data_IF_085358614254
#
_entry.id   IF_085358614254
#
_cell.length_a   1.000
_cell.length_b   1.000
_cell.length_c   1.000
_cell.angle_alpha   90.00
_cell.angle_beta   90.00
_cell.angle_gamma   90.00
#
_symmetry.space_group_name_H-M   'P 1'
#
loop_
_entity.id
_entity.type
_entity.pdbx_description
1 polymer ?
#
# COMPACT_ATOMS: atom_id res chain seq x y z
N UNK A 1 42.51 22.38 39.22
CA UNK A 1 42.68 21.29 37.74
C UNK A 1 41.48 20.45 37.55
N UNK A 2 40.70 20.56 37.59
CA UNK A 2 39.25 19.46 36.66
C UNK A 2 38.18 20.65 36.14
N UNK A 3 38.40 19.89 35.26
CA UNK A 3 37.15 20.54 33.38
C UNK A 3 35.87 20.43 33.43
N UNK A 4 36.14 22.25 33.65
CA UNK A 4 34.33 22.49 32.84
C UNK A 4 34.03 22.47 31.63
N UNK A 5 34.01 21.24 31.52
CA UNK A 5 33.59 20.70 30.28
C UNK A 5 32.27 20.13 30.30
N UNK A 6 31.35 19.69 30.94
CA UNK A 6 30.15 19.17 30.99
C UNK A 6 29.14 19.68 31.34
N UNK A 7 29.21 21.18 30.68
CA UNK A 7 27.51 21.91 31.00
C UNK A 7 27.06 22.57 29.65
N UNK A 8 28.08 22.42 28.00
CA UNK A 8 27.61 22.48 27.03
C UNK A 8 26.60 22.25 26.20
N UNK A 9 25.69 20.88 26.82
CA UNK A 9 25.01 19.89 26.21
C UNK A 9 23.42 19.96 26.46
N UNK A 10 23.33 21.39 28.11
CA UNK A 10 22.08 21.41 28.02
C UNK A 10 21.31 22.32 26.66
N UNK A 11 20.31 21.53 25.90
CA UNK A 11 19.76 21.93 25.33
C UNK A 11 19.63 23.86 24.71
N UNK A 12 20.14 23.73 23.32
CA UNK A 12 19.40 24.67 22.36
C UNK A 12 17.89 24.55 22.75
N UNK A 13 17.00 24.84 23.45
CA UNK A 13 16.09 25.65 24.09
C UNK A 13 16.18 26.77 23.35
N UNK A 14 15.96 27.03 21.77
CA UNK A 14 15.87 27.60 20.86
C UNK A 14 14.38 28.79 21.35
N UNK A 15 14.88 29.67 21.85
CA UNK A 15 13.78 30.90 21.63
C UNK A 15 12.28 30.59 21.18
N UNK A 16 11.82 30.14 22.23
CA UNK A 16 10.39 29.60 22.88
C UNK A 16 9.82 31.11 23.02
N UNK A 17 8.92 32.12 22.12
CA UNK A 17 8.17 33.12 23.14
C UNK A 17 8.04 32.98 24.25
N UNK A 18 7.47 33.48 25.28
CA UNK A 18 7.31 33.81 26.71
C UNK A 18 5.88 33.01 26.39
N UNK A 19 4.86 33.68 25.80
CA UNK A 19 3.46 33.39 25.69
C UNK A 19 3.48 32.06 24.89
N UNK A 20 4.22 31.35 24.38
CA UNK A 20 3.76 29.93 23.91
C UNK A 20 3.88 28.71 24.76
N UNK A 21 2.98 28.28 25.53
CA UNK A 21 2.77 26.98 26.18
C UNK A 21 2.95 26.32 25.34
N UNK A 22 4.35 25.48 25.03
CA UNK A 22 4.63 23.92 23.88
C UNK A 22 3.45 23.05 24.91
N UNK A 23 3.04 22.63 25.95
CA UNK A 23 2.40 21.76 26.35
C UNK A 23 1.09 21.81 25.71
N UNK A 24 0.41 22.80 25.67
CA UNK A 24 -0.93 23.16 25.23
C UNK A 24 -1.28 23.12 23.36
N UNK A 25 -0.10 22.94 23.08
CA UNK A 25 -0.10 22.17 21.16
C UNK A 25 -0.26 21.03 20.92
N UNK A 26 -1.17 20.82 19.92
CA UNK A 26 -1.98 19.63 19.67
C UNK A 26 -0.43 18.87 18.64
N UNK A 27 0.35 18.13 18.92
CA UNK A 27 0.88 17.64 18.47
C UNK A 27 0.54 16.47 16.80
N UNK A 28 0.85 16.89 15.91
CA UNK A 28 0.40 16.62 14.87
C UNK A 28 -1.42 15.80 14.97
N UNK A 29 -2.51 16.73 14.81
CA UNK A 29 -3.54 16.76 15.15
C UNK A 29 -4.27 15.75 13.82
N UNK A 30 -3.60 16.39 12.72
CA UNK A 30 -4.26 15.83 11.40
C UNK A 30 -3.47 14.12 10.98
N UNK A 31 -2.87 14.18 11.82
CA UNK A 31 -2.00 12.05 11.62
C UNK A 31 -2.49 11.08 12.61
N UNK A 32 -3.49 11.77 13.57
CA UNK A 32 -3.76 10.44 14.72
C UNK A 32 -4.76 9.80 14.10
N UNK A 33 -5.64 9.96 13.45
CA UNK A 33 -6.63 9.35 12.98
C UNK A 33 -5.77 8.29 11.47
N UNK A 34 -5.09 9.15 10.54
CA UNK A 34 -4.27 7.93 9.90
C UNK A 34 -3.31 7.01 10.07
N UNK A 35 -2.68 7.34 11.50
CA UNK A 35 -1.82 6.60 12.64
C UNK A 35 -2.47 5.49 13.02
N UNK A 36 -3.61 5.85 13.36
CA UNK A 36 -4.99 4.53 14.38
C UNK A 36 -5.32 3.63 13.06
N UNK A 37 -5.63 3.77 11.91
CA UNK A 37 -5.97 3.63 10.94
C UNK A 37 -4.85 2.49 10.60
N UNK A 38 -3.66 2.95 9.83
CA UNK A 38 -2.40 1.83 9.71
C UNK A 38 -2.40 1.20 10.63
N UNK A 39 -2.05 1.47 11.71
CA UNK A 39 -1.96 0.18 12.82
C UNK A 39 -2.45 -0.66 12.70
N UNK A 40 -4.22 -0.49 12.87
CA UNK A 40 -4.88 -1.67 13.02
C UNK A 40 -4.72 -2.21 11.68
N UNK A 41 -5.19 -1.82 10.75
CA UNK A 41 -4.49 -2.70 9.04
C UNK A 41 -3.23 -3.33 9.23
N UNK A 42 -2.08 -2.77 9.87
CA UNK A 42 -0.43 -3.62 9.94
C UNK A 42 -1.31 -4.81 10.89
N UNK A 43 -1.85 -4.41 12.09
CA UNK A 43 -1.61 -5.67 13.14
C UNK A 43 -2.78 -6.87 12.67
N UNK A 44 -4.42 -6.57 11.85
CA UNK A 44 -4.58 -7.57 11.23
C UNK A 44 -3.86 -7.75 10.34
N UNK A 45 -3.46 -7.59 9.29
CA UNK A 45 -2.69 -8.22 8.23
C UNK A 45 -1.23 -9.03 8.67
N UNK A 46 -0.85 -8.86 9.95
CA UNK A 46 0.52 -9.10 10.46
C UNK A 46 -0.04 -10.47 11.02
N UNK A 47 -1.14 -10.51 12.15
CA UNK A 47 -1.63 -11.29 12.64
C UNK A 47 -2.43 -12.48 11.79
N UNK A 48 -3.39 -12.17 10.40
CA UNK A 48 -3.65 -12.95 9.69
C UNK A 48 -2.22 -13.52 8.65
N UNK A 49 -0.87 -13.00 8.26
CA UNK A 49 -0.02 -13.64 8.15
C UNK A 49 0.78 -15.05 8.86
N UNK A 50 0.80 -14.30 10.07
CA UNK A 50 1.57 -14.97 10.76
C UNK A 50 0.87 -16.06 11.50
N UNK A 51 -0.48 -16.10 11.44
CA UNK A 51 -1.47 -17.29 11.61
C UNK A 51 -1.44 -18.59 10.52
N UNK A 52 -1.37 -18.01 8.97
CA UNK A 52 -1.04 -18.79 8.01
C UNK A 52 0.16 -18.98 7.59
N UNK A 53 1.03 -18.40 7.76
CA UNK A 53 2.73 -18.71 7.27
C UNK A 53 3.66 -19.55 8.25
N UNK A 54 3.33 -18.97 9.39
CA UNK A 54 4.33 -19.74 10.87
C UNK A 54 3.13 -20.78 11.43
N UNK A 55 2.32 -20.05 12.01
CA UNK A 55 1.63 -21.01 12.88
C UNK A 55 0.88 -22.19 12.30
N UNK A 56 0.52 -22.35 11.08
CA UNK A 56 -0.25 -22.98 10.11
C UNK A 56 0.68 -24.56 10.24
N UNK A 57 2.34 -24.12 9.42
CA UNK A 57 3.09 -25.23 9.57
C UNK A 57 3.63 -25.34 10.87
N UNK A 58 3.65 -24.90 11.60
CA UNK A 58 4.28 -25.20 13.22
C UNK A 58 2.70 -26.40 13.41
N UNK A 59 1.87 -26.07 13.22
CA UNK A 59 0.85 -26.81 14.51
C UNK A 59 0.90 -28.09 13.23
N UNK A 60 0.62 -27.65 12.05
CA UNK A 60 0.04 -29.22 11.02
C UNK A 60 1.32 -29.96 10.82
N UNK A 61 2.65 -29.67 10.76
CA UNK A 61 3.66 -30.20 10.21
C UNK A 61 5.32 -30.30 11.08
N UNK A 62 4.53 -29.76 11.73
CA UNK A 62 5.82 -29.85 12.89
C UNK A 62 7.39 -28.83 12.65
N UNK A 63 6.78 -27.65 11.39
CA UNK A 63 8.03 -27.39 10.86
C UNK A 63 8.12 -26.13 11.62
N UNK A 64 9.28 -25.79 11.97
CA UNK A 64 9.60 -24.49 12.80
C UNK A 64 10.41 -23.38 11.65
N UNK A 65 9.15 -22.45 11.30
CA UNK A 65 9.26 -21.30 10.35
C UNK A 65 9.27 -20.07 10.84
N UNK A 66 9.75 -20.15 12.18
CA UNK A 66 9.66 -18.32 12.75
C UNK A 66 10.66 -17.82 12.25
N UNK A 67 11.81 -18.01 11.83
CA UNK A 67 12.62 -16.89 10.48
C UNK A 67 12.49 -16.12 10.10
N UNK A 68 10.56 -16.81 9.20
CA UNK A 68 10.10 -15.67 8.04
C UNK A 68 10.03 -14.51 8.86
N UNK A 69 9.52 -14.93 10.26
CA UNK A 69 8.64 -13.24 10.75
C UNK A 69 9.54 -11.92 10.05
N UNK A 70 10.72 -11.45 10.69
CA UNK A 70 11.34 -10.54 10.35
C UNK A 70 11.49 -10.08 8.78
N UNK A 71 11.01 -10.63 7.79
CA UNK A 71 11.54 -10.71 6.84
C UNK A 71 10.24 -10.80 5.51
N UNK A 72 9.66 -12.24 5.91
CA UNK A 72 8.43 -13.06 5.02
C UNK A 72 7.32 -12.64 5.42
N UNK A 73 6.96 -12.65 6.42
CA UNK A 73 5.90 -12.09 7.22
C UNK A 73 5.42 -10.31 7.18
N UNK A 74 6.35 -9.42 7.46
CA UNK A 74 6.54 -8.01 6.97
C UNK A 74 6.29 -7.85 6.02
N UNK A 75 6.97 -8.80 4.62
CA UNK A 75 6.52 -7.95 3.17
C UNK A 75 5.75 -8.59 2.54
N UNK A 76 4.91 -9.48 3.72
CA UNK A 76 3.67 -9.28 3.08
C UNK A 76 2.53 -8.49 3.61
N UNK A 77 2.66 -7.90 4.90
CA UNK A 77 1.88 -6.87 6.07
C UNK A 77 1.93 -5.25 4.76
N UNK A 78 3.32 -5.34 4.95
CA UNK A 78 3.70 -4.09 4.82
C UNK A 78 3.10 -3.37 2.79
N UNK A 79 2.87 -4.69 2.31
CA UNK A 79 2.16 -4.05 1.12
C UNK A 79 0.66 -3.92 0.69
N UNK A 80 0.37 -5.43 1.66
CA UNK A 80 -1.05 -4.99 1.54
C UNK A 80 -1.59 -3.96 2.79
N UNK A 81 -1.27 -3.15 3.34
CA UNK A 81 -1.52 -2.07 4.10
C UNK A 81 -1.12 -0.87 3.36
N UNK A 82 0.26 -1.27 2.90
CA UNK A 82 0.18 0.17 1.80
C UNK A 82 -0.96 0.35 0.70
N UNK A 83 -1.67 -0.98 0.11
CA UNK A 83 -2.53 -0.81 -0.93
C UNK A 83 -3.73 -0.58 -0.73
N UNK A 84 -4.20 -0.94 0.85
CA UNK A 84 -5.55 -0.44 1.64
C UNK A 84 -5.60 1.01 1.79
N UNK A 85 -4.37 1.17 2.31
CA UNK A 85 -4.48 2.77 2.70
C UNK A 85 -4.97 3.86 1.21
N UNK A 86 -4.30 3.14 0.21
CA UNK A 86 -4.21 4.11 -0.85
C UNK A 86 -5.87 3.75 -1.35
N UNK A 87 -5.96 2.71 -1.46
CA UNK A 87 -7.77 2.59 -1.84
C UNK A 87 -8.52 3.46 -0.96
N UNK A 88 -8.16 3.43 0.13
CA UNK A 88 -8.71 4.79 1.44
C UNK A 88 -8.69 6.14 0.97
N UNK A 89 -7.49 6.30 0.36
CA UNK A 89 -7.34 8.14 -0.17
C UNK A 89 -8.64 7.96 -1.16
N UNK A 90 -8.80 7.03 -2.92
CA UNK A 90 -9.84 7.55 -3.63
C UNK A 90 -11.24 7.03 -3.41
N UNK A 91 -11.50 6.28 -2.30
CA UNK A 91 -12.51 5.59 -2.15
C UNK A 91 -13.73 6.78 -1.48
N UNK A 92 -13.56 7.48 -0.70
CA UNK A 92 -14.13 8.88 -0.67
C UNK A 92 -14.72 10.05 -1.49
N UNK A 93 -13.83 10.06 -2.42
CA UNK A 93 -13.60 10.62 -4.12
C UNK A 93 -15.33 9.98 -4.76
N UNK A 94 -14.79 8.48 -4.71
CA UNK A 94 -15.84 7.98 -5.52
C UNK A 94 -17.69 8.06 -4.51
N UNK A 95 -17.39 7.78 -3.19
CA UNK A 95 -18.61 7.78 -2.64
C UNK A 95 -19.20 8.69 -1.95
N UNK A 96 -18.65 10.53 -2.23
CA UNK A 96 -18.84 11.50 -2.59
C UNK A 96 -19.71 11.41 -3.85
N UNK A 97 -19.11 11.07 -5.12
CA UNK A 97 -19.39 10.98 -6.27
C UNK A 97 -21.00 10.50 -6.60
N UNK A 98 -21.25 9.13 -5.95
CA UNK A 98 -22.24 8.53 -5.21
C UNK A 98 -23.31 9.41 -4.56
N UNK A 99 -22.80 9.71 -3.55
CA UNK A 99 -23.85 10.56 -2.96
C UNK A 99 -24.35 12.03 -3.90
N UNK A 100 -23.69 12.88 -4.57
CA UNK A 100 -24.35 13.87 -5.56
C UNK A 100 -25.32 13.45 -6.77
N UNK A 101 -24.73 11.59 -6.91
CA UNK A 101 -25.49 11.60 -7.75
C UNK A 101 -27.21 11.09 -7.00
N UNK A 102 -27.00 11.04 -6.31
CA UNK A 102 -28.46 10.07 -5.27
C UNK A 102 -29.18 11.68 -4.67
N UNK A 103 -28.39 12.86 -4.37
CA UNK A 103 -29.06 13.66 -4.11
C UNK A 103 -29.41 14.82 -5.20
N UNK A 104 -28.89 14.83 -6.15
CA UNK A 104 -29.11 15.17 -7.94
C UNK A 104 -28.44 16.81 -7.45
N UNK A 105 -28.21 16.92 -6.34
CA UNK A 105 -27.48 18.39 -6.22
C UNK A 105 -25.82 18.55 -5.71
N UNK A 106 -25.22 19.82 -6.06
CA UNK A 106 -24.19 20.04 -5.26
C UNK A 106 -23.79 20.57 -4.05
N UNK A 107 -25.28 21.37 -4.21
CA UNK A 107 -25.28 22.21 -2.46
C UNK A 107 -25.62 21.28 -1.15
N UNK A 108 -25.83 20.21 -1.69
CA UNK A 108 -25.86 19.61 -0.13
C UNK A 108 -24.34 19.45 0.80
N UNK A 109 -24.55 19.81 2.19
CA UNK A 109 -23.22 19.00 2.44
C UNK A 109 -23.34 17.36 2.86
N UNK A 110 -21.70 17.37 3.18
CA UNK A 110 -21.07 16.15 3.08
C UNK A 110 -22.04 15.71 4.40
N UNK A 111 -22.28 14.48 4.62
CA UNK A 111 -21.71 14.05 6.25
C UNK A 111 -21.11 13.90 6.97
N UNK A 112 -20.90 13.89 8.21
CA UNK A 112 -19.24 15.02 9.06
C UNK A 112 -18.62 14.02 8.89
N UNK A 113 -18.72 12.52 8.41
CA UNK A 113 -17.73 11.47 8.72
C UNK A 113 -17.04 11.71 7.41
N UNK A 114 -17.66 11.93 6.24
CA UNK A 114 -17.21 11.54 4.94
C UNK A 114 -16.44 13.03 4.70
N UNK A 115 -16.50 14.12 4.84
CA UNK A 115 -15.84 15.18 5.72
C UNK A 115 -14.41 15.03 5.99
N UNK A 116 -14.72 14.96 7.19
CA UNK A 116 -13.50 14.70 8.02
C UNK A 116 -12.33 13.48 7.32
N UNK A 117 -13.23 12.26 6.44
CA UNK A 117 -11.96 11.09 5.61
C UNK A 117 -11.57 12.01 4.58
N UNK A 118 -12.31 12.74 3.57
CA UNK A 118 -11.82 13.42 2.78
C UNK A 118 -10.82 14.85 3.37
N UNK A 119 -10.30 14.73 4.89
CA UNK A 119 -9.64 15.77 4.81
C UNK A 119 -8.18 15.50 5.61
N UNK A 120 -7.96 14.17 5.22
CA UNK A 120 -7.11 13.13 6.23
C UNK A 120 -6.50 12.24 4.57
N UNK A 121 -7.19 12.61 3.69
CA UNK A 121 -6.35 11.53 2.29
C UNK A 121 -5.09 11.92 2.49
N UNK A 122 -4.46 13.24 2.19
CA UNK A 122 -3.15 13.46 2.14
C UNK A 122 -2.13 12.55 3.16
N UNK A 123 -2.61 12.57 4.52
CA UNK A 123 -1.64 12.20 5.23
C UNK A 123 -2.17 10.29 5.02
N UNK A 124 -3.22 10.09 4.68
CA UNK A 124 -3.28 8.62 3.97
C UNK A 124 -2.82 8.02 2.90
N UNK A 125 -2.25 9.31 1.95
CA UNK A 125 -1.44 8.59 1.02
C UNK A 125 0.30 9.01 1.26
N UNK A 126 0.56 10.21 2.05
CA UNK A 126 1.89 9.72 2.35
C UNK A 126 2.63 8.33 3.30
N UNK A 127 1.73 7.85 4.15
CA UNK A 127 1.52 6.62 4.90
C UNK A 127 1.55 5.60 3.56
N UNK A 128 0.39 5.13 3.18
CA UNK A 128 0.93 4.53 1.79
C UNK A 128 1.73 4.33 1.17
N UNK A 129 2.56 5.52 0.49
CA UNK A 129 3.48 5.60 0.19
C UNK A 129 4.92 5.34 0.73
N UNK A 130 4.88 6.21 2.20
CA UNK A 130 5.87 5.22 3.10
C UNK A 130 5.95 3.62 3.13
N UNK A 131 4.76 2.93 3.11
CA UNK A 131 5.05 1.80 3.34
C UNK A 131 5.19 0.60 2.39
N UNK A 132 5.36 1.45 1.28
CA UNK A 132 5.44 1.17 -0.41
C UNK A 132 6.66 1.24 -0.28
N UNK A 133 7.72 2.41 0.06
CA UNK A 133 8.95 2.49 0.01
C UNK A 133 9.69 0.94 0.66
N UNK A 134 9.32 0.98 1.72
CA UNK A 134 9.60 0.26 2.59
C UNK A 134 9.57 -1.52 1.77
N UNK A 135 7.91 -1.64 1.82
CA UNK A 135 8.01 -3.06 0.51
C UNK A 135 8.83 -3.31 -0.27
N UNK A 136 9.54 -1.91 -1.33
CA UNK A 136 10.56 -2.36 -2.09
C UNK A 136 11.71 -2.68 -1.36
N UNK A 137 12.23 -1.98 -0.37
CA UNK A 137 13.31 -2.54 0.16
C UNK A 137 13.38 -3.63 0.70
N UNK A 138 12.85 -4.28 1.62
CA UNK A 138 11.90 -5.83 1.76
C UNK A 138 12.35 -6.56 0.79
N UNK A 139 11.77 -6.32 -0.45
CA UNK A 139 11.53 -6.86 -1.54
C UNK A 139 12.84 -7.13 -2.54
N UNK A 140 13.76 -5.86 -2.67
CA UNK A 140 14.98 -6.08 -3.36
C UNK A 140 15.78 -6.68 -2.59
N UNK A 141 15.73 -6.72 -0.98
CA UNK A 141 16.74 -7.51 0.07
C UNK A 141 16.90 -9.13 0.00
N UNK A 142 15.56 -9.59 -0.95
CA UNK A 142 15.54 -10.64 -0.91
C UNK A 142 16.63 -11.58 -0.98
N UNK A 143 17.73 -11.23 -2.09
CA UNK A 143 18.90 -12.22 -2.47
C UNK A 143 19.50 -12.35 -1.50
N UNK A 144 20.04 -11.20 -1.03
CA UNK A 144 20.44 -10.68 0.26
C UNK A 144 20.83 -11.80 1.53
N UNK A 145 19.38 -12.52 1.55
CA UNK A 145 18.85 -13.41 2.60
C UNK A 145 20.06 -14.55 2.84
N UNK A 146 20.45 -15.17 3.72
CA UNK A 146 21.11 -16.24 4.09
C UNK A 146 20.13 -17.44 3.89
N UNK A 147 18.89 -17.05 3.80
CA UNK A 147 17.92 -18.15 3.77
C UNK A 147 17.76 -18.51 2.46
N UNK A 148 17.48 -17.68 1.56
CA UNK A 148 17.29 -17.44 0.27
C UNK A 148 18.72 -18.41 -0.68
N UNK A 149 19.96 -17.97 0.13
CA UNK A 149 21.03 -18.70 -0.55
C UNK A 149 21.10 -20.10 0.02
N UNK A 150 20.84 -20.44 1.14
CA UNK A 150 20.92 -21.95 1.49
C UNK A 150 19.03 -22.70 0.53
N UNK A 151 18.50 -21.69 0.30
CA UNK A 151 17.62 -22.45 -0.69
C UNK A 151 17.91 -22.71 -2.28
N UNK A 152 18.59 -21.79 -2.33
CA UNK A 152 19.23 -21.83 -3.92
C UNK A 152 20.24 -22.79 -4.06
N UNK A 153 20.99 -23.44 -3.28
CA UNK A 153 22.02 -24.23 -3.40
C UNK A 153 21.26 -25.67 -3.07
N UNK A 154 20.14 -25.67 -1.87
CA UNK A 154 19.30 -26.80 -2.28
C UNK A 154 18.32 -27.50 -3.60
N UNK A 155 17.82 -26.54 -3.80
CA UNK A 155 17.88 -26.85 -5.57
C UNK A 155 18.56 -26.91 -6.64
N UNK A 156 19.84 -26.42 -6.73
CA UNK A 156 20.81 -26.74 -7.38
C UNK A 156 21.46 -27.73 -7.31
N UNK A 157 21.49 -28.59 -5.84
CA UNK A 157 21.82 -29.98 -5.88
C UNK A 157 21.03 -30.84 -5.90
N UNK A 158 19.52 -30.28 -5.77
CA UNK A 158 18.28 -31.48 -6.28
C UNK A 158 18.00 -31.78 -7.45
N UNK A 159 18.07 -30.23 -8.44
CA UNK A 159 18.49 -30.77 -9.91
C UNK A 159 19.45 -31.39 -10.81
N UNK A 160 20.71 -30.96 -10.25
CA UNK A 160 21.73 -31.92 -10.26
C UNK A 160 21.50 -33.73 -10.10
N UNK A 161 21.08 -34.09 -9.04
CA UNK A 161 20.43 -35.22 -8.38
C UNK A 161 20.09 -35.46 -9.62
N UNK A 162 18.63 -35.27 -10.10
CA UNK A 162 17.43 -35.28 -10.77
C UNK A 162 17.94 -35.17 -12.34
N UNK A 163 19.23 -34.34 -13.12
CA UNK A 163 19.50 -34.52 -14.89
C UNK A 163 20.63 -35.69 -14.56
N UNK A 164 21.00 -36.18 -13.17
CA UNK A 164 21.60 -37.48 -13.41
C UNK A 164 20.72 -38.58 -13.60
N UNK A 165 19.68 -38.49 -13.21
CA UNK A 165 19.24 -39.74 -13.58
C UNK A 165 17.70 -39.57 -14.39
N UNK A 166 17.68 -38.40 -14.96
CA UNK A 166 16.38 -38.92 -16.31
C UNK A 166 16.68 -38.29 -17.17
N UNK A 167 18.77 -37.84 -17.26
CA UNK A 167 18.64 -36.96 -18.89
C UNK A 167 17.58 -35.49 -19.19
N UNK A 168 17.39 -34.95 -17.81
CA UNK A 168 17.07 -33.42 -18.15
C UNK A 168 17.89 -32.35 -17.21
N UNK A 169 18.01 -31.63 -18.09
CA UNK A 169 19.19 -30.45 -17.78
C UNK A 169 18.10 -29.03 -17.85
N UNK A 170 17.23 -28.37 -18.63
CA UNK A 170 16.68 -27.20 -18.07
C UNK A 170 15.83 -27.32 -16.96
N UNK A 171 16.20 -26.25 -16.55
CA UNK A 171 15.18 -25.26 -15.25
C UNK A 171 14.35 -24.29 -15.89
N UNK A 172 14.30 -23.85 -16.98
CA UNK A 172 13.85 -22.74 -17.43
C UNK A 172 12.11 -23.27 -17.87
N UNK A 173 11.62 -21.91 -16.92
CA UNK A 173 10.08 -22.17 -16.77
C UNK A 173 9.37 -20.96 -17.51
N UNK A 174 8.84 -21.14 -18.89
CA UNK A 174 8.46 -19.92 -19.50
C UNK A 174 7.33 -19.21 -18.86
N UNK A 175 6.51 -19.77 -18.52
CA UNK A 175 4.96 -19.25 -17.39
C UNK A 175 5.90 -18.05 -16.46
N UNK A 176 6.68 -18.68 -15.34
CA UNK A 176 6.91 -18.68 -14.44
C UNK A 176 8.11 -16.82 -14.59
N UNK A 177 8.82 -17.45 -15.72
CA UNK A 177 9.90 -15.81 -15.68
C UNK A 177 8.72 -14.73 -16.33
N UNK A 178 7.87 -15.04 -16.77
CA UNK A 178 6.90 -13.91 -17.54
C UNK A 178 6.13 -13.56 -16.32
N UNK A 179 5.78 -14.17 -15.43
CA UNK A 179 5.39 -13.73 -14.66
C UNK A 179 5.60 -12.74 -13.72
N UNK A 180 7.04 -13.27 -13.29
CA UNK A 180 8.24 -12.34 -12.84
C UNK A 180 8.32 -11.44 -13.48
N UNK A 181 8.59 -11.02 -14.42
CA UNK A 181 9.15 -9.67 -14.91
C UNK A 181 7.84 -8.70 -15.18
N UNK A 182 6.94 -9.30 -15.33
CA UNK A 182 5.49 -8.48 -15.45
C UNK A 182 5.34 -7.54 -14.49
N UNK A 183 4.85 -8.44 -13.32
CA UNK A 183 4.82 -7.98 -11.91
C UNK A 183 5.60 -7.28 -11.44
N UNK A 184 7.01 -7.36 -11.49
CA UNK A 184 7.80 -6.79 -10.89
C UNK A 184 8.23 -5.28 -11.91
N UNK A 185 8.03 -5.15 -12.99
CA UNK A 185 8.03 -3.95 -13.83
C UNK A 185 6.67 -2.83 -12.78
N UNK A 186 5.77 -3.77 -12.94
CA UNK A 186 4.37 -3.09 -12.80
C UNK A 186 4.20 -2.30 -11.15
N UNK A 187 5.01 -3.07 -10.60
CA UNK A 187 5.36 -2.58 -9.13
C UNK A 187 6.13 -1.15 -9.38
N UNK A 188 7.32 -1.38 -9.98
CA UNK A 188 8.35 -0.24 -10.29
C UNK A 188 7.39 0.69 -10.71
N UNK A 189 7.01 0.99 -11.92
CA UNK A 189 6.21 1.61 -12.59
C UNK A 189 4.93 2.29 -11.30
N UNK A 190 4.30 1.83 -10.84
CA UNK A 190 3.25 2.00 -9.71
C UNK A 190 3.74 2.88 -8.56
N UNK A 191 5.55 2.24 -8.25
CA UNK A 191 6.14 3.36 -7.18
C UNK A 191 6.32 4.35 -7.83
N UNK A 192 6.92 4.49 -8.89
CA UNK A 192 7.43 5.89 -9.55
C UNK A 192 6.11 6.50 -9.83
N UNK A 193 5.03 6.25 -9.85
CA UNK A 193 4.13 6.84 -10.02
C UNK A 193 3.44 7.69 -8.43
N UNK A 194 3.79 6.85 -7.58
CA UNK A 194 2.99 7.17 -5.99
C UNK A 194 4.62 8.11 -5.67
N UNK A 195 5.24 8.02 -6.36
CA UNK A 195 6.42 8.95 -6.18
C UNK A 195 6.05 10.82 -6.25
N UNK A 196 6.19 10.49 -7.17
CA UNK A 196 5.27 11.68 -8.18
C UNK A 196 4.07 12.52 -7.51
N UNK A 197 3.20 11.84 -6.93
CA UNK A 197 2.20 12.04 -5.95
C UNK A 197 2.41 12.87 -4.43
N UNK A 198 3.48 11.80 -4.07
CA UNK A 198 3.90 11.94 -2.94
C UNK A 198 4.74 13.23 -2.61
N UNK A 199 5.59 13.93 -3.83
CA UNK A 199 6.61 15.29 -4.01
C UNK A 199 5.30 16.18 -4.58
N UNK A 200 4.74 15.83 -5.34
CA UNK A 200 3.32 17.00 -5.87
C UNK A 200 2.78 17.30 -4.17
N UNK A 201 2.77 16.85 -3.25
CA UNK A 201 1.96 16.91 -1.66
C UNK A 201 2.96 17.54 -0.94
N UNK A 202 4.32 18.23 -1.09
CA UNK A 202 4.98 19.06 -0.82
C UNK A 202 4.80 20.32 -0.99
N UNK A 203 4.71 21.27 0.39
CA UNK A 203 4.13 22.56 0.07
C UNK A 203 4.65 23.69 -0.72
N UNK A 204 6.08 23.33 -0.92
CA UNK A 204 6.94 24.12 -2.44
C UNK A 204 6.27 24.01 -3.62
N UNK A 205 5.72 22.13 -3.63
CA UNK A 205 5.62 22.15 -4.76
C UNK A 205 3.87 22.32 -5.86
N UNK A 206 3.20 22.03 -3.91
CA UNK A 206 1.97 22.26 -4.09
C UNK A 206 1.38 23.95 -5.12
N UNK A 207 2.58 24.63 -3.91
CA UNK A 207 2.33 26.43 -4.07
C UNK A 207 2.82 26.71 -5.44
N UNK A 208 3.26 26.04 -6.65
CA UNK A 208 4.29 26.10 -7.69
C UNK A 208 3.61 25.79 -8.99
N UNK A 209 2.20 24.80 -8.58
CA UNK A 209 1.31 24.26 -9.67
C UNK A 209 0.05 24.65 -9.60
N UNK A 210 -0.57 25.18 -10.94
CA UNK A 210 -2.00 25.44 -11.03
C UNK A 210 -3.09 24.40 -10.35
N UNK A 211 -4.15 24.98 -10.47
CA UNK A 211 -5.42 23.75 -9.64
C UNK A 211 -5.84 22.69 -10.94
N UNK A 212 -5.32 22.98 -12.05
CA UNK A 212 -5.07 21.62 -12.99
C UNK A 212 -4.65 20.87 -13.16
N UNK A 213 -3.28 21.23 -12.70
CA UNK A 213 -1.88 20.48 -12.85
C UNK A 213 -1.63 19.20 -11.68
N UNK A 214 -2.44 20.25 -10.14
CA UNK A 214 -2.58 19.56 -9.01
C UNK A 214 -3.46 18.41 -9.27
N UNK A 215 -4.55 19.03 -9.62
CA UNK A 215 -5.78 18.00 -10.05
C UNK A 215 -5.13 16.91 -10.61
N UNK A 216 -4.62 17.22 -12.11
CA UNK A 216 -4.37 16.12 -13.38
C UNK A 216 -2.95 15.14 -12.48
N UNK A 217 -2.41 15.47 -11.27
CA UNK A 217 -1.50 14.47 -10.40
C UNK A 217 -1.82 13.75 -9.47
N UNK A 218 -2.79 14.64 -8.74
CA UNK A 218 -3.56 14.06 -7.53
C UNK A 218 -4.37 12.77 -7.55
N UNK A 219 -5.08 13.59 -8.63
CA UNK A 219 -6.41 12.87 -9.55
C UNK A 219 -6.07 11.81 -10.33
N UNK A 220 -5.24 11.42 -11.32
CA UNK A 220 -5.36 11.21 -12.77
C UNK A 220 -4.27 10.30 -12.43
N UNK A 221 -2.91 10.71 -11.82
CA UNK A 221 -1.67 10.08 -12.28
C UNK A 221 -1.83 8.98 -10.59
N UNK A 222 -3.02 9.17 -9.80
CA UNK A 222 -3.10 8.95 -8.72
C UNK A 222 -3.77 7.58 -8.38
N UNK A 223 -5.29 7.42 -9.35
CA UNK A 223 -5.65 6.07 -9.46
C UNK A 223 -5.09 5.56 -10.85
N UNK A 224 -4.15 5.74 -11.52
CA UNK A 224 -3.35 5.00 -12.35
C UNK A 224 -2.45 4.55 -11.50
N UNK A 225 -1.48 4.89 -10.21
CA UNK A 225 -0.59 4.12 -9.53
C UNK A 225 -1.53 3.14 -8.35
N UNK A 226 -2.83 3.46 -8.29
CA UNK A 226 -3.95 2.30 -7.64
C UNK A 226 -3.46 1.28 -8.87
N UNK A 227 -4.40 1.93 -9.95
CA UNK A 227 -4.47 0.03 -10.84
C UNK A 227 -2.79 -0.11 -10.69
N UNK A 228 -2.07 0.31 -11.18
CA UNK A 228 -1.10 -0.58 -11.42
C UNK A 228 -0.52 -0.94 -10.44
N UNK A 229 -0.23 -0.69 -8.88
CA UNK A 229 -0.13 -1.52 -7.83
C UNK A 229 -0.81 -2.36 -7.55
N UNK A 230 -2.55 -2.61 -8.11
CA UNK A 230 -3.61 -3.75 -8.15
C UNK A 230 -3.23 -4.40 -8.96
N UNK A 231 -2.86 -4.45 -10.22
CA UNK A 231 -2.40 -4.68 -11.42
C UNK A 231 -1.03 -6.08 -10.60
N UNK A 232 0.05 -5.24 -10.35
CA UNK A 232 1.44 -6.09 -9.95
C UNK A 232 0.49 -7.23 -9.31
N UNK A 233 -0.14 -7.24 -7.90
CA UNK A 233 -0.99 -7.54 -6.93
C UNK A 233 -1.61 -8.74 -7.82
N UNK A 234 -2.56 -8.99 -8.71
CA UNK A 234 -2.95 -9.94 -9.45
C UNK A 234 -2.33 -10.69 -10.46
N UNK A 235 -1.05 -9.99 -10.95
CA UNK A 235 -0.12 -10.64 -11.84
C UNK A 235 0.84 -11.46 -11.13
N UNK A 236 1.33 -11.17 -9.68
CA UNK A 236 1.56 -11.67 -8.59
C UNK A 236 0.96 -13.28 -8.02
N UNK A 237 -0.63 -13.30 -7.89
CA UNK A 237 -1.27 -13.99 -8.21
C UNK A 237 -1.15 -15.35 -8.79
N UNK A 238 -1.16 -14.71 -10.31
CA UNK A 238 -0.97 -15.43 -11.75
C UNK A 238 -2.31 -16.81 -11.67
N UNK A 239 -1.52 -18.14 -11.50
CA UNK A 239 -2.36 -19.52 -11.04
C UNK A 239 -2.51 -19.52 -9.41
N UNK A 240 -2.15 -18.85 -8.12
CA UNK A 240 -2.41 -19.21 -7.21
C UNK A 240 -3.86 -18.77 -6.69
N UNK A 241 -4.79 -18.17 -7.89
CA UNK A 241 -6.14 -17.77 -7.58
C UNK A 241 -7.04 -18.68 -7.08
N UNK A 242 -6.50 -20.17 -8.05
CA UNK A 242 -7.38 -20.92 -8.17
C UNK A 242 -6.46 -22.35 -7.64
N UNK A 243 -5.54 -22.26 -7.26
CA UNK A 243 -4.78 -23.40 -6.95
C UNK A 243 -5.15 -23.54 -4.94
N UNK A 244 -5.96 -24.71 -4.77
CA UNK A 244 -6.42 -25.14 -3.28
C UNK A 244 -5.42 -25.04 -2.76
N UNK A 245 -3.98 -25.42 -2.86
CA UNK A 245 -2.74 -25.64 -2.17
C UNK A 245 -2.50 -24.46 -1.32
N UNK A 246 -3.10 -23.16 -1.66
CA UNK A 246 -2.72 -21.99 -1.48
C UNK A 246 -3.76 -21.60 0.14
N UNK A 247 -4.73 -22.09 -0.05
CA UNK A 247 -5.76 -22.08 0.93
C UNK A 247 -5.60 -22.64 2.21
N UNK A 248 -4.87 -22.77 3.17
CA UNK A 248 -5.13 -22.63 4.60
C UNK A 248 -5.74 -22.84 5.64
N UNK A 249 -6.55 -23.95 6.09
CA UNK A 249 -7.51 -23.31 7.17
C UNK A 249 -9.20 -22.77 6.74
N UNK A 250 -9.12 -23.34 5.55
CA UNK A 250 -9.99 -22.06 4.92
C UNK A 250 -10.09 -20.71 4.63
N UNK A 251 -8.49 -20.13 4.71
CA UNK A 251 -8.41 -18.75 4.82
C UNK A 251 -7.37 -18.69 2.93
N UNK A 252 -8.15 -17.63 2.81
CA UNK A 252 -7.43 -17.19 1.38
C UNK A 252 -6.00 -17.05 1.45
N UNK A 253 -5.64 -16.94 0.42
CA UNK A 253 -4.15 -16.29 0.10
C UNK A 253 -4.38 -14.69 0.88
N UNK A 254 -3.19 -14.05 1.29
CA UNK A 254 -3.38 -12.70 1.97
C UNK A 254 -3.20 -11.43 0.68
N UNK A 255 -3.10 -11.91 -0.59
CA UNK A 255 -2.90 -10.99 -1.75
C UNK A 255 -4.32 -10.68 -1.79
N UNK A 256 -5.01 -11.63 -1.92
CA UNK A 256 -6.89 -11.95 -2.55
C UNK A 256 -7.13 -10.90 -1.62
N UNK A 257 -7.16 -10.57 -0.20
CA UNK A 257 -7.92 -9.91 0.63
C UNK A 257 -7.19 -8.73 0.04
N UNK A 258 -6.04 -8.39 0.36
CA UNK A 258 -5.37 -7.03 -0.37
C UNK A 258 -5.81 -6.88 -1.32
N UNK A 259 -6.19 -7.87 -2.23
CA UNK A 259 -6.64 -7.06 -3.71
C UNK A 259 -8.45 -6.37 -3.74
N UNK A 260 -8.87 -6.71 -3.09
CA UNK A 260 -10.11 -7.06 -2.82
C UNK A 260 -10.53 -5.29 -2.81
N UNK A 261 -10.39 -4.56 -1.68
CA UNK A 261 -10.68 -3.29 -1.83
C UNK A 261 -10.35 -2.15 -2.64
N UNK A 262 -9.36 -2.65 -3.47
CA UNK A 262 -8.65 -1.73 -4.25
C UNK A 262 -9.21 -1.92 -5.82
N UNK A 263 -9.75 -3.68 -5.68
CA UNK A 263 -10.60 -3.85 -7.00
C UNK A 263 -12.34 -3.43 -6.94
N UNK A 264 -12.44 -3.02 -5.23
CA UNK A 264 -13.91 -2.44 -5.53
C UNK A 264 -13.77 -1.15 -6.06
N UNK A 265 -12.89 0.07 -5.43
CA UNK A 265 -12.58 1.54 -5.95
C UNK A 265 -12.38 1.43 -7.38
N UNK A 266 -11.87 0.55 -7.61
CA UNK A 266 -11.57 1.00 -9.66
C UNK A 266 -12.59 0.86 -10.07
N UNK A 267 -13.65 -0.71 -9.42
CA UNK A 267 -14.75 -1.04 -10.41
C UNK A 267 -15.62 0.73 -9.92
N UNK A 268 -15.62 1.38 -9.04
CA UNK A 268 -16.75 2.22 -8.72
C UNK A 268 -15.84 3.40 -9.19
N UNK A 269 -14.76 3.39 -9.42
CA UNK A 269 -14.32 4.59 -10.73
C UNK A 269 -14.39 4.15 -12.45
N UNK A 270 -14.82 3.07 -12.23
CA UNK A 270 -15.21 2.45 -13.90
C UNK A 270 -16.45 2.74 -14.19
N UNK A 271 -17.30 2.27 -13.00
CA UNK A 271 -18.44 2.88 -13.32
C UNK A 271 -18.85 4.43 -13.41
N UNK A 272 -18.17 4.91 -12.45
CA UNK A 272 -18.44 6.53 -12.66
C UNK A 272 -17.80 7.13 -13.56
N UNK A 273 -16.92 6.80 -14.62
CA UNK A 273 -16.31 6.92 -15.33
C UNK A 273 -17.55 6.51 -17.18
N UNK A 274 -18.23 5.40 -16.72
CA UNK A 274 -19.52 5.39 -17.83
C UNK A 274 -19.78 6.96 -18.36
N UNK A 275 -19.83 7.42 -19.42
CA UNK A 275 -20.43 8.23 -20.37
C UNK A 275 -22.07 8.95 -20.06
N UNK A 276 -22.62 8.02 -19.79
CA UNK A 276 -24.03 8.30 -19.05
C UNK A 276 -23.67 8.79 -17.80
N UNK A 277 -22.99 8.24 -16.66
CA UNK A 277 -23.50 8.98 -15.43
C UNK A 277 -22.36 9.76 -15.29
N UNK A 278 -21.31 10.16 -16.30
CA UNK A 278 -20.02 10.74 -15.95
C UNK A 278 -20.83 12.16 -16.59
N UNK A 279 -21.37 12.29 -17.62
CA UNK A 279 -22.30 13.49 -17.94
C UNK A 279 -23.26 14.00 -17.23
N UNK A 280 -23.91 13.24 -16.17
CA UNK A 280 -25.10 13.51 -15.47
C UNK A 280 -24.21 14.17 -14.27
N UNK A 281 -23.15 13.51 -13.84
CA UNK A 281 -22.46 13.98 -12.68
C UNK A 281 -21.73 15.31 -13.01
N UNK A 282 -21.15 15.96 -14.26
CA UNK A 282 -20.68 16.84 -14.71
C UNK A 282 -21.78 18.26 -14.53
N UNK A 283 -22.90 17.58 -15.44
CA UNK A 283 -24.29 18.49 -14.65
C UNK A 283 -24.11 18.95 -13.39
N UNK A 284 -24.34 18.82 -12.87
CA UNK A 284 -24.94 18.63 -10.99
C UNK A 284 -23.66 19.49 -10.90
N UNK A 285 -22.43 19.20 -10.96
CA UNK A 285 -21.08 19.69 -10.56
C UNK A 285 -21.22 21.09 -11.03
N UNK A 286 -22.35 21.48 -12.30
CA UNK A 286 -22.32 22.94 -13.15
C UNK A 286 -23.32 23.68 -12.36
N UNK A 287 -24.06 22.55 -11.33
CA UNK A 287 -25.56 23.67 -10.86
C UNK A 287 -26.89 23.07 -10.96
N UNK A 288 -26.88 21.67 -11.78
CA UNK A 288 -28.05 21.24 -12.04
C UNK A 288 -28.40 20.73 -10.81
N UNK A 289 -29.79 20.87 -10.63
CA UNK A 289 -30.83 20.29 -9.39
C UNK A 289 -31.87 19.70 -9.59
N UNK A 290 -32.14 18.46 -9.38
CA UNK A 290 -33.30 17.70 -9.85
C UNK A 290 -34.97 18.10 -8.99
#
# INVERSE_FOLDING_TARGET
>A
HFDPLLSAFALEEFELPADIRLREMPLFPKWHLPFKVMTVFLAVAFVYTFLRDVLQPYISQSKNEFYKIPILVLNKVLPWTSITLLALVYLPGGLASLLQLHRGTKYSSFPVWLENWMGVRKQLGLLSFFLACLHAIYSLSYPMRRSYRYKLLNWAYQQVRKALRLNAFFSWVEDDVWRMEIYISLGILGLGILALVAISSLPSVTNALNWREFQCVQRTLGHAALFLCTAHALVYGWRKWVEVKHFVWYTPPSFILASFLPGVVLLLRAILAMPCINKRLERIRYGWER
#
